data_IF_849243019786
#
_entry.id   IF_849243019786
#
_cell.length_a   1.000
_cell.length_b   1.000
_cell.length_c   1.000
_cell.angle_alpha   90.00
_cell.angle_beta   90.00
_cell.angle_gamma   90.00
#
_symmetry.space_group_name_H-M   'P 1'
#
loop_
_entity.id
_entity.type
_entity.pdbx_description
1 polymer ?
#
# COMPACT_ATOMS: atom_id res chain seq x y z
N UNK A 1 5.42 -14.24 22.06
CA UNK A 1 4.91 -13.10 22.24
C UNK A 1 4.93 -12.27 20.91
N UNK A 2 5.69 -12.15 20.46
CA UNK A 2 5.75 -11.80 18.04
C UNK A 2 4.30 -12.35 17.89
N UNK A 3 4.40 -13.11 17.64
CA UNK A 3 2.89 -13.98 17.00
C UNK A 3 1.61 -13.42 17.12
N UNK A 4 1.25 -12.79 18.58
CA UNK A 4 -0.46 -12.40 18.70
C UNK A 4 -0.31 -11.00 18.88
N UNK A 5 0.96 -9.69 18.38
CA UNK A 5 1.03 -8.39 17.77
C UNK A 5 0.32 -8.37 16.62
N UNK A 6 0.84 -9.18 15.70
CA UNK A 6 -0.04 -9.82 14.24
C UNK A 6 -1.49 -10.29 13.87
N UNK A 7 -1.40 -10.71 15.27
CA UNK A 7 -2.76 -11.83 15.06
C UNK A 7 -4.23 -10.42 14.26
N UNK A 8 -4.56 -11.15 13.34
CA UNK A 8 -6.09 -10.37 12.61
C UNK A 8 -6.95 -10.44 13.54
N UNK A 9 -8.21 -9.41 13.46
CA UNK A 9 -9.23 -9.57 14.48
C UNK A 9 -10.21 -8.82 13.44
N UNK A 10 -10.97 -9.59 12.74
CA UNK A 10 -11.72 -9.50 11.86
C UNK A 10 -13.12 -8.73 12.47
N UNK A 11 -13.58 -8.80 13.35
CA UNK A 11 -14.64 -8.32 14.01
C UNK A 11 -14.55 -6.61 14.13
N UNK A 12 -13.13 -6.40 14.87
CA UNK A 12 -12.55 -5.52 14.95
C UNK A 12 -12.48 -4.70 13.43
N UNK A 13 -11.51 -5.42 12.75
CA UNK A 13 -11.65 -4.23 11.34
C UNK A 13 -12.83 -4.10 11.05
N UNK A 14 -13.79 -4.89 10.85
CA UNK A 14 -14.59 -4.56 10.42
C UNK A 14 -16.14 -3.35 11.11
N UNK A 15 -15.16 -3.44 12.18
CA UNK A 15 -16.13 -2.01 12.67
C UNK A 15 -15.46 -0.76 12.71
N UNK A 16 -13.76 -0.65 12.13
CA UNK A 16 -13.09 0.02 11.98
C UNK A 16 -13.79 0.65 10.56
N UNK A 17 -13.91 -0.19 9.55
CA UNK A 17 -14.41 -0.09 8.03
C UNK A 17 -16.04 0.78 8.15
N UNK A 18 -16.77 0.49 8.91
CA UNK A 18 -17.71 1.02 9.55
C UNK A 18 -17.53 2.40 9.51
N UNK A 19 -17.20 2.84 10.34
CA UNK A 19 -16.60 4.34 10.96
C UNK A 19 -16.22 4.90 10.34
N UNK A 20 -15.10 4.36 9.12
CA UNK A 20 -14.51 5.31 8.00
C UNK A 20 -15.34 4.93 6.74
N UNK A 21 -16.65 4.34 7.40
CA UNK A 21 -17.83 4.88 5.77
C UNK A 21 -18.24 6.01 5.98
N UNK A 22 -18.45 6.75 7.06
CA UNK A 22 -19.56 7.66 7.71
C UNK A 22 -18.75 8.95 7.64
N UNK A 23 -19.41 9.56 6.17
CA UNK A 23 -19.19 10.51 5.64
C UNK A 23 -18.96 11.85 7.23
N UNK A 24 -19.88 11.89 7.56
CA UNK A 24 -19.94 13.13 8.89
C UNK A 24 -18.89 12.52 9.58
N UNK A 25 -17.73 11.65 10.14
CA UNK A 25 -16.60 11.11 10.51
C UNK A 25 -15.58 11.39 9.71
N UNK A 26 -15.31 11.01 8.58
CA UNK A 26 -14.07 11.31 7.36
C UNK A 26 -14.07 12.40 7.28
N UNK A 27 -14.69 13.36 7.29
CA UNK A 27 -14.28 14.82 6.94
C UNK A 27 -13.62 15.68 8.37
N UNK A 28 -13.91 15.10 9.56
CA UNK A 28 -12.93 15.60 10.92
C UNK A 28 -11.62 15.21 10.59
N UNK A 29 -11.51 14.09 9.63
CA UNK A 29 -9.97 13.11 9.98
C UNK A 29 -9.15 14.16 8.85
N UNK A 30 -7.82 14.55 9.06
CA UNK A 30 -6.82 15.65 8.62
C UNK A 30 -5.90 14.84 7.80
N UNK A 31 -5.44 13.58 8.83
CA UNK A 31 -4.45 12.60 8.34
C UNK A 31 -4.78 11.23 8.75
N UNK A 32 -4.65 10.06 8.44
CA UNK A 32 -4.70 9.02 9.21
C UNK A 32 -3.63 8.01 9.07
N UNK A 33 -3.11 6.77 9.65
CA UNK A 33 -2.31 5.85 8.71
C UNK A 33 -2.61 4.89 9.54
N UNK A 34 -2.14 3.35 9.27
CA UNK A 34 -2.21 2.13 10.10
C UNK A 34 -1.39 2.05 10.96
N UNK A 35 -1.57 1.34 12.36
CA UNK A 35 -0.42 0.26 12.77
C UNK A 35 0.66 -0.28 11.99
N UNK A 36 0.72 -0.77 11.42
CA UNK A 36 2.36 -1.50 10.93
C UNK A 36 3.34 -1.58 11.63
N UNK A 37 4.09 -2.19 10.41
CA UNK A 37 5.57 -1.98 11.07
C UNK A 37 6.21 -0.77 11.37
N UNK A 38 6.71 -0.87 12.46
CA UNK A 38 7.65 0.40 13.18
C UNK A 38 6.46 1.14 14.03
N UNK A 39 5.17 0.50 14.73
CA UNK A 39 4.12 0.53 15.35
C UNK A 39 3.82 2.39 15.74
N UNK A 40 3.97 3.13 16.76
CA UNK A 40 4.03 4.25 17.52
C UNK A 40 4.64 5.24 16.40
N UNK A 41 6.20 4.96 16.06
CA UNK A 41 6.77 5.40 15.56
C UNK A 41 6.96 5.83 14.15
N UNK A 42 6.17 5.06 13.65
CA UNK A 42 5.53 5.31 11.92
C UNK A 42 3.98 5.76 11.83
N UNK A 43 3.40 4.85 12.69
CA UNK A 43 1.63 5.15 12.22
C UNK A 43 1.69 6.33 12.37
N UNK A 44 2.47 7.20 13.93
CA UNK A 44 1.56 8.09 14.34
C UNK A 44 2.96 9.42 14.29
N UNK A 45 4.42 9.08 14.24
CA UNK A 45 5.00 9.69 13.89
C UNK A 45 5.12 10.50 12.19
N UNK A 46 4.47 9.45 11.42
CA UNK A 46 4.24 10.33 10.02
C UNK A 46 3.50 11.22 10.11
N UNK A 47 2.59 11.59 10.96
CA UNK A 47 1.43 11.94 10.78
C UNK A 47 1.62 13.55 10.43
N UNK A 48 2.29 14.15 10.83
CA UNK A 48 2.65 15.42 10.91
C UNK A 48 4.10 15.75 10.98
N UNK A 49 4.76 17.14 11.09
CA UNK A 49 6.18 17.58 11.27
C UNK A 49 7.02 17.58 12.70
N UNK A 50 5.88 17.98 13.48
CA UNK A 50 5.85 18.33 14.85
C UNK A 50 5.07 17.60 15.82
N UNK A 51 5.35 16.92 16.74
CA UNK A 51 4.32 15.77 17.35
C UNK A 51 5.30 15.58 18.70
N UNK A 52 4.30 15.74 19.92
CA UNK A 52 4.20 15.39 20.79
C UNK A 52 3.47 13.89 21.40
N UNK A 53 4.28 13.00 21.54
CA UNK A 53 3.23 11.19 21.74
C UNK A 53 4.01 10.85 23.27
N UNK A 54 2.80 10.56 23.40
CA UNK A 54 2.58 9.97 25.23
C UNK A 54 2.33 8.45 25.16
N UNK A 55 3.78 7.97 25.18
CA UNK A 55 3.42 6.59 24.87
C UNK A 55 2.88 5.75 26.33
N UNK A 56 2.57 6.29 27.16
CA UNK A 56 1.90 6.11 28.70
C UNK A 56 0.48 5.95 28.18
N UNK A 57 -0.12 6.85 27.33
CA UNK A 57 -1.26 6.88 26.74
C UNK A 57 -1.86 5.86 25.73
N UNK A 58 -0.91 4.70 25.25
CA UNK A 58 -1.13 4.25 24.19
C UNK A 58 -1.51 2.73 25.13
N UNK A 59 -2.83 2.13 24.36
CA UNK A 59 -3.29 1.54 25.15
C UNK A 59 -2.38 0.05 24.34
N UNK A 60 -2.34 -0.90 25.37
CA UNK A 60 -1.36 -2.17 25.69
C UNK A 60 -2.96 -3.35 25.63
N UNK A 61 -2.27 -4.10 24.17
CA UNK A 61 -3.58 -5.22 24.44
C UNK A 61 -2.92 -6.37 25.72
N UNK A 62 -1.30 -6.35 25.80
CA UNK A 62 -0.80 -6.93 27.38
C UNK A 62 -0.33 -6.22 28.18
N UNK A 63 0.61 -6.85 29.48
CA UNK A 63 1.40 -6.07 29.79
C UNK A 63 2.49 -6.55 29.90
N UNK A 64 3.82 -5.58 30.36
CA UNK A 64 5.11 -5.99 30.56
C UNK A 64 5.84 -5.16 29.26
N UNK A 65 5.49 -4.69 28.37
CA UNK A 65 5.75 -3.56 27.21
C UNK A 65 6.15 -2.55 28.02
N UNK A 66 7.87 -2.28 27.05
CA UNK A 66 8.50 -1.03 27.84
C UNK A 66 8.55 -0.44 26.68
N UNK A 67 9.01 1.11 27.15
CA UNK A 67 8.76 2.08 26.24
C UNK A 67 9.25 2.16 24.59
N UNK A 68 10.10 1.50 24.60
CA UNK A 68 10.86 0.95 23.21
C UNK A 68 9.76 0.26 22.37
N UNK A 69 9.34 -0.68 23.25
CA UNK A 69 8.57 -2.36 22.39
C UNK A 69 7.09 -1.19 22.28
N UNK A 70 6.42 -0.14 22.87
CA UNK A 70 5.69 0.69 22.84
C UNK A 70 5.88 1.31 21.77
N UNK A 71 7.00 1.94 21.21
CA UNK A 71 7.18 2.89 20.35
C UNK A 71 7.31 2.24 19.05
N UNK A 72 7.84 1.14 19.14
CA UNK A 72 8.23 0.31 17.61
C UNK A 72 7.44 -0.86 17.50
N UNK A 73 6.52 -0.96 18.40
CA UNK A 73 5.75 -2.38 18.28
C UNK A 73 4.50 -2.36 17.13
N UNK A 74 4.14 -3.21 16.31
CA UNK A 74 3.49 -3.62 15.26
C UNK A 74 2.04 -3.55 16.16
N UNK A 75 0.82 -2.76 15.96
CA UNK A 75 -0.59 -3.40 16.48
C UNK A 75 -1.74 -3.36 15.64
N UNK A 76 -2.06 -4.49 14.98
CA UNK A 76 -2.96 -4.65 13.50
C UNK A 76 -4.72 -4.31 14.37
N UNK A 77 -5.22 -4.06 13.40
CA UNK A 77 -6.64 -3.52 13.57
C UNK A 77 -6.95 -2.29 14.21
N UNK A 78 -5.89 -1.29 13.91
CA UNK A 78 -5.69 0.28 15.07
C UNK A 78 -5.44 1.11 13.74
N UNK A 79 -6.20 2.32 14.10
CA UNK A 79 -5.92 3.61 12.97
C UNK A 79 -5.54 4.86 13.75
N UNK A 80 -4.71 5.33 13.47
CA UNK A 80 -4.26 6.30 14.00
C UNK A 80 -4.51 7.90 12.72
N UNK A 81 -5.33 8.97 13.31
CA UNK A 81 -5.91 10.11 12.92
C UNK A 81 -5.60 11.42 13.34
N UNK A 82 -5.16 12.26 12.67
CA UNK A 82 -5.50 13.44 12.83
C UNK A 82 -6.44 13.90 12.83
N UNK A 83 -7.06 14.87 13.75
CA UNK A 83 -8.24 16.10 14.02
C UNK A 83 -7.82 17.00 14.59
N UNK A 84 -9.26 17.83 14.24
CA UNK A 84 -8.60 19.23 15.15
C UNK A 84 -9.24 18.90 16.70
N UNK A 85 -8.58 19.39 17.29
CA UNK A 85 -8.89 19.42 18.73
C UNK A 85 -10.44 20.07 19.18
N UNK A 86 -10.94 20.64 18.56
CA UNK A 86 -12.38 21.23 18.85
C UNK A 86 -13.23 19.41 18.23
N UNK A 87 -12.57 18.94 17.41
CA UNK A 87 -13.60 17.35 16.98
C UNK A 87 -12.67 16.39 17.60
N UNK A 88 -12.19 16.21 18.45
CA UNK A 88 -11.45 15.04 19.01
C UNK A 88 -12.44 14.23 20.37
N UNK A 89 -13.58 15.26 20.83
CA UNK A 89 -14.80 14.36 21.72
C UNK A 89 -15.64 13.87 20.64
N UNK A 90 -16.13 14.68 19.38
CA UNK A 90 -17.20 14.19 18.40
C UNK A 90 -16.60 13.11 17.81
N UNK A 91 -15.17 12.95 17.03
CA UNK A 91 -14.73 11.34 16.63
C UNK A 91 -14.87 10.56 17.66
N UNK A 92 -14.20 10.42 19.05
CA UNK A 92 -14.17 9.31 20.08
C UNK A 92 -15.65 8.96 20.37
N UNK A 93 -16.78 9.58 20.37
CA UNK A 93 -17.77 9.11 20.21
C UNK A 93 -18.66 8.77 19.36
N UNK A 94 -18.12 9.21 17.52
CA UNK A 94 -18.50 8.52 16.83
C UNK A 94 -17.62 6.95 16.83
N UNK A 95 -16.82 6.68 17.52
CA UNK A 95 -15.42 5.52 17.23
C UNK A 95 -16.21 4.79 18.54
N UNK A 96 -17.05 5.10 19.87
CA UNK A 96 -17.64 4.37 20.72
C UNK A 96 -18.80 4.00 19.99
N UNK A 97 -19.70 4.88 19.28
CA UNK A 97 -20.83 4.14 18.70
C UNK A 97 -20.62 3.06 18.02
N UNK A 98 -19.41 3.11 17.35
CA UNK A 98 -19.63 1.16 16.59
C UNK A 98 -18.64 0.61 17.47
N UNK A 99 -18.75 0.60 18.65
CA UNK A 99 -17.87 -0.32 19.97
C UNK A 99 -16.22 -0.07 19.38
N UNK A 100 -15.88 0.58 19.11
CA UNK A 100 -14.40 1.20 19.22
C UNK A 100 -14.07 2.37 20.47
N UNK A 101 -12.78 1.81 20.86
CA UNK A 101 -12.16 2.46 21.96
C UNK A 101 -11.04 3.52 20.86
N UNK A 102 -11.00 4.64 21.20
CA UNK A 102 -10.34 5.43 21.01
C UNK A 102 -10.02 6.71 21.65
N UNK A 103 -9.04 7.51 21.81
CA UNK A 103 -8.30 8.25 22.65
C UNK A 103 -6.98 8.78 21.89
N UNK A 104 -6.98 9.99 22.22
CA UNK A 104 -5.69 10.88 22.44
C UNK A 104 -4.63 10.37 22.91
N UNK A 105 -3.42 10.41 22.15
CA UNK A 105 -2.02 9.73 22.62
C UNK A 105 -0.93 10.84 21.97
N UNK A 106 -1.31 11.82 21.42
CA UNK A 106 -0.27 12.63 20.47
C UNK A 106 -1.16 13.93 20.05
N UNK A 107 -0.06 14.98 20.52
CA UNK A 107 -0.11 16.37 19.94
C UNK A 107 0.29 16.84 18.85
N UNK A 108 0.04 17.24 17.93
CA UNK A 108 0.52 18.39 16.88
C UNK A 108 1.32 19.60 17.58
N UNK A 109 2.39 19.89 17.04
CA UNK A 109 2.81 21.24 17.92
C UNK A 109 3.95 21.47 15.97
N UNK A 110 3.90 23.42 16.52
CA UNK A 110 4.49 24.13 15.86
C UNK A 110 6.09 23.84 15.60
N UNK A 111 6.60 22.86 16.70
CA UNK A 111 7.64 22.86 16.57
C UNK A 111 8.50 21.56 15.81
N UNK A 112 8.71 21.23 14.78
CA UNK A 112 9.25 20.69 13.73
C UNK A 112 10.09 18.86 14.12
N UNK A 113 9.74 18.80 15.54
CA UNK A 113 10.15 17.42 15.94
C UNK A 113 9.21 16.59 16.29
N UNK A 114 9.92 15.15 16.45
CA UNK A 114 8.88 14.23 16.98
C UNK A 114 9.80 13.85 18.32
N UNK A 115 8.91 13.99 19.59
CA UNK A 115 9.09 13.99 20.64
C UNK A 115 8.61 12.74 21.70
N UNK A 116 8.55 12.18 22.06
CA UNK A 116 7.90 10.91 22.75
C UNK A 116 8.79 10.67 24.10
N UNK A 117 7.28 10.67 25.02
CA UNK A 117 7.36 10.55 26.33
C UNK A 117 7.26 9.30 26.63
N UNK A 118 7.60 8.53 28.52
CA UNK A 118 7.26 7.48 28.94
C UNK A 118 7.99 7.43 29.76
N UNK A 119 6.83 7.30 31.20
CA UNK A 119 6.85 7.48 32.55
C UNK A 119 7.14 8.52 32.94
N UNK A 120 6.82 9.53 32.41
CA UNK A 120 7.56 11.12 32.50
C UNK A 120 8.68 11.51 32.30
N UNK A 121 9.80 10.36 30.94
CA UNK A 121 10.56 10.98 30.60
C UNK A 121 10.75 11.13 28.55
N UNK A 122 11.43 12.04 28.41
CA UNK A 122 11.92 11.85 27.33
C UNK A 122 12.04 10.27 26.19
N UNK A 123 11.68 9.32 25.78
CA UNK A 123 12.87 8.40 25.55
C UNK A 123 13.25 8.57 23.90
N UNK A 124 12.31 9.85 22.77
CA UNK A 124 12.97 10.07 21.52
C UNK A 124 12.98 11.79 21.25
N UNK A 125 13.42 12.40 20.98
CA UNK A 125 13.60 13.71 20.77
C UNK A 125 14.16 13.66 19.70
N UNK A 126 13.65 13.60 18.23
CA UNK A 126 14.18 13.95 16.54
C UNK A 126 13.74 14.58 15.78
N UNK A 127 14.59 15.80 14.99
CA UNK A 127 14.34 16.77 14.43
C UNK A 127 13.73 16.19 13.30
N UNK A 128 12.37 16.50 12.32
CA UNK A 128 11.96 16.62 11.32
C UNK A 128 12.88 16.26 10.09
N UNK A 129 13.63 17.00 10.21
CA UNK A 129 14.85 17.17 8.99
C UNK A 129 16.11 16.09 8.89
N UNK A 130 16.07 15.60 10.28
CA UNK A 130 16.82 14.46 10.92
C UNK A 130 16.04 13.20 10.20
N UNK A 131 14.28 12.83 10.09
CA UNK A 131 14.17 11.85 9.77
C UNK A 131 13.14 11.86 8.45
N UNK A 132 13.47 12.89 7.81
CA UNK A 132 13.15 12.76 6.36
C UNK A 132 14.27 12.96 5.00
N UNK A 133 15.73 13.26 6.31
CA UNK A 133 17.06 13.15 5.30
C UNK A 133 17.18 11.26 5.34
N UNK A 134 16.46 10.02 5.95
CA UNK A 134 17.26 9.20 6.11
C UNK A 134 18.55 9.47 7.15
N UNK A 135 18.74 10.21 7.43
CA UNK A 135 20.60 10.78 8.41
C UNK A 135 21.35 11.15 7.52
N UNK A 136 21.97 10.76 6.54
CA UNK A 136 22.76 10.89 5.55
C UNK A 136 22.33 10.97 3.84
N UNK A 137 23.10 12.12 3.64
CA UNK A 137 23.16 12.01 1.85
C UNK A 137 23.91 10.98 1.58
N UNK A 138 23.21 10.14 0.33
CA UNK A 138 23.53 8.87 0.14
C UNK A 138 23.95 9.08 -1.62
N UNK A 139 25.36 8.85 -2.13
CA UNK A 139 25.46 8.40 -3.18
C UNK A 139 25.36 7.08 -3.75
N UNK A 140 24.95 7.09 -5.21
CA UNK A 140 25.45 6.07 -5.80
C UNK A 140 25.91 6.59 -7.75
N UNK A 141 26.82 5.47 -7.93
CA UNK A 141 26.96 5.34 -9.38
C UNK A 141 26.14 4.40 -9.51
N UNK A 142 25.36 4.90 -10.91
CA UNK A 142 24.65 4.22 -11.58
C UNK A 142 25.10 3.87 -13.51
N UNK A 143 25.27 2.49 -13.77
CA UNK A 143 26.09 2.07 -15.49
C UNK A 143 24.40 1.59 -15.99
N UNK A 144 23.63 2.14 -16.42
CA UNK A 144 22.61 1.64 -17.38
C UNK A 144 23.47 0.29 -18.90
N UNK A 145 23.14 -0.81 -18.28
CA UNK A 145 23.94 -1.84 -19.34
C UNK A 145 22.78 -1.89 -20.65
N UNK A 146 23.41 -2.75 -22.05
CA UNK A 146 22.81 -2.69 -22.85
C UNK A 146 21.75 -3.69 -23.04
N UNK A 147 20.69 -3.89 -23.59
CA UNK A 147 19.82 -5.17 -22.94
C UNK A 147 20.69 -6.59 -23.86
N UNK A 148 19.83 -6.91 -22.62
CA UNK A 148 20.46 -8.57 -22.68
C UNK A 148 19.36 -9.76 -22.96
N UNK A 149 18.92 -10.33 -24.38
CA UNK A 149 17.82 -10.53 -24.55
C UNK A 149 18.18 -12.51 -23.87
N UNK A 150 19.74 -13.04 -23.87
CA UNK A 150 19.75 -14.37 -22.90
C UNK A 150 19.04 -14.09 -21.53
N UNK A 151 19.44 -13.34 -20.88
CA UNK A 151 18.44 -12.83 -19.55
C UNK A 151 17.47 -13.21 -19.59
N UNK A 152 16.69 -13.11 -20.42
CA UNK A 152 14.94 -13.03 -20.34
C UNK A 152 14.22 -14.28 -21.06
N UNK A 153 15.66 -14.91 -21.01
CA UNK A 153 14.94 -16.35 -22.06
C UNK A 153 14.57 -17.75 -21.05
N UNK A 154 14.01 -17.64 -20.47
CA UNK A 154 13.30 -18.49 -19.41
C UNK A 154 12.76 -19.68 -19.82
N UNK A 155 11.44 -19.61 -20.88
CA UNK A 155 11.15 -20.61 -21.37
C UNK A 155 11.42 -20.39 -23.05
N UNK A 156 11.94 -21.80 -23.45
CA UNK A 156 12.06 -21.62 -25.13
C UNK A 156 11.16 -22.83 -25.49
N UNK A 157 9.76 -22.76 -25.26
CA UNK A 157 8.68 -23.59 -26.26
C UNK A 157 8.93 -23.67 -27.28
N UNK A 158 8.94 -24.45 -27.81
CA UNK A 158 9.11 -24.97 -29.75
C UNK A 158 7.89 -24.96 -30.14
N UNK A 159 7.12 -25.32 -29.41
CA UNK A 159 5.46 -25.30 -29.75
C UNK A 159 4.45 -24.89 -28.98
N UNK A 160 3.27 -24.44 -29.71
CA UNK A 160 2.06 -24.01 -29.29
C UNK A 160 1.66 -25.13 -28.26
N UNK A 161 1.77 -26.04 -28.54
CA UNK A 161 1.31 -27.25 -27.05
C UNK A 161 2.27 -27.27 -26.29
N UNK A 162 3.89 -27.21 -25.90
CA UNK A 162 4.73 -26.94 -24.96
C UNK A 162 4.57 -25.90 -24.20
N UNK A 163 3.77 -24.60 -24.67
CA UNK A 163 3.35 -23.46 -23.99
C UNK A 163 2.30 -23.40 -23.54
N UNK A 164 1.28 -24.35 -23.85
CA UNK A 164 0.10 -24.28 -23.19
C UNK A 164 0.04 -24.89 -21.97
N UNK A 165 0.82 -26.39 -22.32
CA UNK A 165 1.19 -27.11 -20.85
C UNK A 165 2.34 -26.30 -19.81
N UNK A 166 2.95 -25.47 -20.32
CA UNK A 166 3.62 -25.07 -19.20
C UNK A 166 3.02 -24.66 -18.38
N UNK A 167 3.75 -24.15 -17.01
CA UNK A 167 3.19 -23.65 -15.76
C UNK A 167 2.76 -21.57 -16.20
N UNK A 168 3.16 -21.41 -16.60
CA UNK A 168 3.20 -20.02 -17.18
C UNK A 168 1.79 -19.51 -17.56
N UNK A 169 1.08 -20.40 -18.62
CA UNK A 169 -0.12 -21.11 -19.05
C UNK A 169 -1.40 -21.69 -18.46
N UNK A 170 -0.77 -22.12 -16.96
CA UNK A 170 -1.55 -23.07 -15.71
C UNK A 170 -2.74 -21.96 -15.45
N UNK A 171 -3.89 -22.29 -15.04
CA UNK A 171 -4.97 -21.99 -14.53
C UNK A 171 -4.38 -21.24 -13.61
N UNK A 172 -4.77 -19.58 -12.98
CA UNK A 172 -5.10 -18.94 -11.94
C UNK A 172 -6.08 -19.09 -10.92
N UNK A 173 -6.93 -20.09 -11.27
CA UNK A 173 -8.56 -19.98 -10.42
C UNK A 173 -8.18 -20.99 -9.23
N UNK A 174 -7.58 -21.83 -8.99
CA UNK A 174 -7.26 -22.13 -7.45
C UNK A 174 -6.64 -21.34 -6.94
N UNK A 175 -5.83 -20.18 -7.10
CA UNK A 175 -5.63 -19.40 -5.96
C UNK A 175 -6.59 -18.33 -6.00
N UNK A 176 -7.24 -17.86 -7.29
CA UNK A 176 -8.31 -16.87 -7.60
C UNK A 176 -9.28 -17.22 -6.04
N UNK A 177 -10.04 -18.41 -5.90
CA UNK A 177 -11.34 -19.32 -5.42
C UNK A 177 -10.66 -19.08 -3.78
N UNK A 178 -9.77 -19.09 -3.09
CA UNK A 178 -9.07 -18.98 -1.90
C UNK A 178 -9.39 -17.54 -1.35
N UNK A 179 -9.78 -16.40 -2.36
CA UNK A 179 -9.80 -15.51 -2.26
C UNK A 179 -11.44 -14.85 -2.20
N UNK A 180 -11.99 -14.48 -1.42
CA UNK A 180 -13.52 -13.85 -1.89
C UNK A 180 -13.52 -12.47 -2.90
N UNK A 181 -13.95 -12.80 -4.06
CA UNK A 181 -13.92 -11.68 -5.15
C UNK A 181 -15.30 -10.81 -5.26
N UNK A 182 -15.97 -10.89 -4.55
CA UNK A 182 -17.49 -10.28 -4.01
C UNK A 182 -17.36 -9.75 -3.30
N UNK A 183 -16.37 -9.83 -2.11
CA UNK A 183 -15.76 -8.95 -0.44
C UNK A 183 -16.90 -7.23 -0.68
N UNK A 184 -17.67 -7.06 0.11
CA UNK A 184 -18.27 -5.91 0.15
C UNK A 184 -19.48 -5.89 -1.14
N UNK A 185 -19.88 -6.48 -1.81
CA UNK A 185 -20.70 -6.91 -2.78
C UNK A 185 -20.35 -5.80 -3.76
N UNK A 186 -19.38 -4.75 -4.15
CA UNK A 186 -18.79 -4.00 -5.02
C UNK A 186 -18.45 -4.05 -6.19
N UNK A 187 -18.26 -5.36 -6.48
CA UNK A 187 -17.22 -5.83 -7.74
C UNK A 187 -18.16 -6.04 -8.95
N UNK A 188 -17.71 -5.39 -9.94
CA UNK A 188 -18.07 -5.42 -11.15
C UNK A 188 -17.50 -6.32 -11.78
N UNK A 189 -16.58 -6.06 -12.20
CA UNK A 189 -15.48 -7.81 -12.80
C UNK A 189 -15.35 -8.32 -12.12
N UNK A 190 -15.79 -9.52 -11.22
CA UNK A 190 -14.82 -11.19 -11.42
C UNK A 190 -13.86 -11.28 -12.12
N UNK A 191 -12.95 -11.91 -10.70
CA UNK A 191 -11.92 -12.52 -11.56
C UNK A 191 -12.05 -13.18 -12.81
N UNK A 192 -13.21 -13.98 -13.39
CA UNK A 192 -13.34 -14.61 -14.18
C UNK A 192 -14.71 -14.42 -14.61
N UNK A 193 -14.57 -14.01 -15.96
CA UNK A 193 -15.91 -13.93 -16.98
C UNK A 193 -16.56 -14.51 -18.19
N UNK A 194 -16.87 -14.39 -18.87
CA UNK A 194 -17.70 -15.03 -20.14
C UNK A 194 -19.09 -15.89 -19.56
N UNK A 195 -19.65 -16.87 -20.53
CA UNK A 195 -20.25 -17.73 -19.63
C UNK A 195 -20.21 -18.55 -19.43
N UNK A 196 -19.21 -19.47 -19.34
CA UNK A 196 -19.15 -20.32 -18.68
C UNK A 196 -18.01 -19.85 -17.45
N UNK A 197 -17.84 -18.45 -16.86
CA UNK A 197 -16.86 -17.90 -16.15
C UNK A 197 -15.51 -18.49 -15.72
N UNK A 198 -15.22 -18.67 -17.02
CA UNK A 198 -13.82 -19.65 -17.33
C UNK A 198 -12.50 -18.17 -18.17
N UNK A 199 -13.13 -17.16 -18.34
CA UNK A 199 -12.29 -16.33 -18.99
C UNK A 199 -11.46 -15.45 -17.90
N UNK A 200 -10.30 -15.26 -17.57
CA UNK A 200 -10.11 -14.19 -16.75
C UNK A 200 -9.57 -12.89 -17.21
N UNK A 201 -10.68 -11.88 -16.25
CA UNK A 201 -10.74 -11.03 -16.31
C UNK A 201 -8.96 -9.78 -16.40
N UNK A 202 -8.93 -8.96 -17.17
CA UNK A 202 -7.40 -8.25 -17.55
C UNK A 202 -7.37 -7.01 -16.72
N UNK A 203 -8.81 -6.71 -15.80
CA UNK A 203 -8.88 -5.37 -15.03
C UNK A 203 -9.62 -5.85 -13.67
N UNK A 204 -9.93 -5.29 -12.70
CA UNK A 204 -10.38 -5.45 -11.63
C UNK A 204 -11.29 -3.97 -11.68
N UNK A 205 -12.71 -4.25 -11.75
CA UNK A 205 -14.12 -2.90 -10.87
C UNK A 205 -14.73 -3.29 -10.36
N UNK A 206 -14.83 -2.86 -9.30
CA UNK A 206 -15.86 -2.68 -8.17
C UNK A 206 -16.38 -0.93 -7.57
N UNK A 207 -17.39 -1.13 -7.69
CA UNK A 207 -18.38 0.08 -7.04
C UNK A 207 -17.54 0.76 -6.08
N UNK A 208 -18.03 2.32 -5.81
CA UNK A 208 -17.37 2.73 -4.74
C UNK A 208 -18.14 2.58 -3.17
N UNK A 209 -17.29 1.98 -2.07
CA UNK A 209 -18.22 1.39 -0.99
C UNK A 209 -18.84 3.42 -0.36
N UNK A 210 -20.26 2.98 -0.31
CA UNK A 210 -21.03 4.18 0.46
C UNK A 210 -21.83 3.49 1.67
N UNK A 211 -22.19 4.71 2.00
CA UNK A 211 -22.96 4.26 3.16
C UNK A 211 -24.55 3.94 2.45
N UNK A 212 -24.89 2.85 3.75
CA UNK A 212 -26.24 1.81 2.96
C UNK A 212 -27.68 2.90 2.48
N UNK A 213 -28.19 2.94 1.62
CA UNK A 213 -29.29 3.83 0.94
C UNK A 213 -28.73 5.40 0.40
N UNK A 214 -27.50 5.08 -0.01
CA UNK A 214 -26.80 6.13 -1.05
C UNK A 214 -25.87 5.11 -2.29
N UNK A 215 -26.43 4.13 -2.66
CA UNK A 215 -25.64 3.67 -3.45
C UNK A 215 -25.09 4.12 -4.98
N UNK A 216 -24.19 3.98 -5.65
CA UNK A 216 -23.48 4.91 -6.97
C UNK A 216 -23.42 3.72 -7.74
N UNK A 217 -23.53 4.41 -9.24
CA UNK A 217 -22.95 3.23 -10.48
C UNK A 217 -21.56 3.84 -10.63
N UNK A 218 -20.92 4.77 -9.78
CA UNK A 218 -19.33 4.99 -9.61
C UNK A 218 -18.33 4.29 -9.38
N UNK A 219 -17.60 3.50 -10.31
CA UNK A 219 -16.46 2.58 -9.83
C UNK A 219 -15.29 3.15 -9.78
N UNK A 220 -14.68 2.46 -9.57
CA UNK A 220 -12.82 2.49 -9.15
C UNK A 220 -12.16 0.98 -10.31
N UNK A 221 -11.24 1.11 -11.34
CA UNK A 221 -11.16 0.62 -12.47
C UNK A 221 -9.68 0.28 -11.91
N UNK A 222 -8.98 -0.62 -11.97
CA UNK A 222 -7.65 -1.00 -11.66
C UNK A 222 -6.80 -2.24 -12.11
N UNK A 223 -5.59 -2.08 -13.27
CA UNK A 223 -5.10 -2.97 -13.81
C UNK A 223 -3.62 -2.84 -13.85
N UNK A 224 -3.32 -3.70 -13.99
CA UNK A 224 -2.15 -3.89 -13.90
C UNK A 224 -0.80 -4.94 -15.06
N UNK A 225 0.47 -4.83 -14.98
CA UNK A 225 1.00 -5.60 -16.19
C UNK A 225 2.70 -5.87 -15.70
N UNK A 226 3.17 -6.72 -15.94
CA UNK A 226 4.31 -7.12 -15.62
C UNK A 226 5.07 -8.57 -16.84
N UNK A 227 5.79 -8.39 -17.45
CA UNK A 227 6.43 -9.30 -18.15
C UNK A 227 7.91 -9.28 -17.40
N UNK A 228 8.13 -10.80 -16.56
CA UNK A 228 9.22 -10.55 -16.26
C UNK A 228 10.76 -10.99 -17.32
N UNK A 229 10.42 -11.67 -17.98
CA UNK A 229 11.46 -11.98 -19.18
C UNK A 229 11.96 -10.58 -19.87
N UNK A 230 11.09 -9.98 -20.17
CA UNK A 230 11.53 -8.43 -20.61
C UNK A 230 11.99 -7.73 -20.22
N UNK A 231 11.67 -7.83 -18.42
CA UNK A 231 12.03 -6.68 -17.48
C UNK A 231 13.55 -7.37 -17.28
N UNK A 232 13.84 -8.64 -17.34
CA UNK A 232 15.23 -9.41 -17.08
C UNK A 232 16.44 -8.81 -18.09
N UNK A 233 15.51 -8.77 -19.64
CA UNK A 233 16.27 -8.55 -20.89
C UNK A 233 16.57 -7.30 -20.93
N UNK A 234 15.92 -6.30 -20.39
CA UNK A 234 15.78 -4.78 -20.96
C UNK A 234 14.89 -4.35 -20.02
N UNK A 235 15.05 -3.45 -19.15
CA UNK A 235 14.77 -3.18 -17.87
C UNK A 235 13.35 -1.81 -18.38
N UNK A 236 14.56 -1.19 -19.28
CA UNK A 236 13.79 0.15 -19.80
C UNK A 236 12.37 -0.65 -20.61
N UNK A 237 13.05 -1.02 -21.77
CA UNK A 237 11.74 -1.81 -22.50
C UNK A 237 10.50 -2.29 -21.73
N UNK A 238 10.76 -3.58 -20.70
CA UNK A 238 10.04 -3.85 -19.97
C UNK A 238 8.97 -3.19 -18.97
N UNK A 239 9.73 -1.77 -18.40
CA UNK A 239 8.98 -1.12 -18.02
C UNK A 239 8.02 -0.17 -18.63
N UNK A 240 8.48 0.28 -19.71
CA UNK A 240 7.91 0.98 -20.87
C UNK A 240 6.90 0.35 -21.31
N UNK A 241 6.87 -1.17 -21.45
CA UNK A 241 5.51 -1.75 -22.21
C UNK A 241 4.61 -2.55 -20.81
N UNK A 242 4.93 -2.09 -19.66
CA UNK A 242 4.57 -2.18 -18.75
C UNK A 242 3.34 -0.99 -18.54
N UNK A 243 3.86 -0.41 -18.54
CA UNK A 243 3.13 0.75 -18.42
C UNK A 243 1.86 0.72 -19.54
N UNK A 244 1.90 0.91 -20.72
CA UNK A 244 1.41 0.78 -22.09
C UNK A 244 0.20 -0.49 -21.75
N UNK A 245 0.96 -1.25 -21.05
CA UNK A 245 -0.13 -2.60 -21.23
C UNK A 245 -1.27 -2.47 -20.09
N UNK A 246 -0.81 -1.85 -19.17
CA UNK A 246 -1.75 -1.53 -18.23
C UNK A 246 -2.81 -0.56 -18.35
N UNK A 247 -2.71 0.64 -19.30
CA UNK A 247 -3.09 1.83 -19.54
C UNK A 247 -4.52 0.85 -20.88
N UNK A 248 -3.49 -0.01 -21.80
CA UNK A 248 -4.44 -0.19 -22.78
C UNK A 248 -5.30 -1.60 -22.02
N UNK A 249 -4.95 -2.31 -20.51
CA UNK A 249 -5.91 -3.01 -20.27
C UNK A 249 -7.23 -2.19 -19.57
N UNK A 250 -6.87 -0.78 -18.97
CA UNK A 250 -8.19 -0.08 -18.13
C UNK A 250 -8.67 0.48 -19.76
N UNK A 251 -8.43 1.04 -20.23
CA UNK A 251 -9.53 1.15 -21.54
C UNK A 251 -10.43 0.23 -22.20
N UNK A 252 -9.33 -1.32 -22.20
CA UNK A 252 -10.10 -2.19 -22.63
C UNK A 252 -11.47 -2.33 -21.87
N UNK A 253 -11.27 -1.91 -20.34
CA UNK A 253 -12.00 -2.28 -19.17
C UNK A 253 -13.30 -1.10 -19.47
N UNK A 254 -12.94 0.24 -20.37
CA UNK A 254 -14.01 1.11 -20.30
C UNK A 254 -13.58 2.25 -19.55
N UNK A 255 -12.13 2.29 -18.87
CA UNK A 255 -11.86 3.18 -17.93
C UNK A 255 -10.99 4.72 -18.84
N UNK A 256 -11.33 6.17 -18.48
CA UNK A 256 -10.93 7.16 -18.99
C UNK A 256 -9.10 6.96 -18.08
N UNK A 257 -8.05 7.01 -19.63
CA UNK A 257 -6.81 6.54 -19.12
C UNK A 257 -6.24 7.76 -18.62
N UNK A 258 -6.92 9.40 -19.21
CA UNK A 258 -6.36 10.43 -18.86
C UNK A 258 -6.41 10.33 -17.26
N UNK A 259 -7.68 9.87 -16.40
CA UNK A 259 -7.86 10.49 -15.47
C UNK A 259 -6.92 9.07 -14.50
N UNK A 260 -6.10 8.15 -14.88
CA UNK A 260 -5.37 6.98 -14.26
C UNK A 260 -4.38 7.88 -13.30
N UNK A 261 -4.27 7.01 -12.58
CA UNK A 261 -2.71 7.09 -11.95
C UNK A 261 -2.07 5.18 -11.64
N UNK A 262 -0.94 6.02 -11.67
CA UNK A 262 0.29 4.90 -12.01
C UNK A 262 0.58 4.26 -10.87
N UNK A 263 0.84 3.39 -10.43
CA UNK A 263 1.37 2.62 -8.85
C UNK A 263 2.69 2.05 -9.76
N UNK A 264 3.86 1.88 -9.17
CA UNK A 264 5.03 1.30 -9.48
C UNK A 264 5.65 0.34 -8.08
N UNK A 265 5.62 -0.69 -8.84
CA UNK A 265 6.54 -1.80 -7.93
C UNK A 265 7.61 -2.74 -8.25
N UNK A 266 8.47 -2.21 -7.37
CA UNK A 266 10.25 -2.54 -7.89
C UNK A 266 10.28 -3.78 -7.17
N UNK A 267 11.25 -4.53 -7.70
CA UNK A 267 11.66 -5.87 -7.27
C UNK A 267 13.09 -5.87 -7.50
N UNK A 268 14.31 -5.54 -7.06
CA UNK A 268 15.67 -5.91 -7.31
C UNK A 268 16.37 -6.58 -6.49
N UNK A 269 18.13 -7.44 -7.24
CA UNK A 269 18.75 -8.00 -6.29
C UNK A 269 19.19 -6.46 -5.66
N UNK A 270 19.84 -7.09 -4.14
CA UNK A 270 20.14 -6.16 -3.51
C UNK A 270 21.20 -5.53 -4.05
N UNK A 271 21.32 -3.70 -3.83
CA UNK A 271 21.92 -3.16 -5.10
C UNK A 271 23.43 -3.08 -4.88
N UNK A 272 24.23 -2.77 -3.47
CA UNK A 272 25.50 -2.39 -2.85
C UNK A 272 26.11 -1.50 -4.05
N UNK A 273 27.47 -1.55 -3.83
CA UNK A 273 27.70 -1.04 -4.23
C UNK A 273 28.31 -0.63 -5.66
N UNK A 274 27.30 -1.36 -6.59
CA UNK A 274 27.67 -1.93 -7.91
C UNK A 274 26.91 -1.56 -8.92
N UNK A 275 27.60 -0.14 -9.32
CA UNK A 275 26.64 0.35 -10.50
C UNK A 275 26.24 0.10 -11.69
N UNK A 276 26.51 -1.39 -11.89
CA UNK A 276 25.43 -2.29 -12.71
C UNK A 276 23.79 -2.78 -12.49
N UNK A 277 23.88 -3.14 -10.86
CA UNK A 277 22.96 -3.33 -9.98
C UNK A 277 22.07 -2.26 -9.76
N UNK A 278 22.72 -0.85 -9.69
CA UNK A 278 21.90 0.13 -9.71
C UNK A 278 21.58 0.65 -10.91
N UNK A 279 21.99 0.43 -12.36
CA UNK A 279 21.30 0.42 -13.81
C UNK A 279 19.86 -0.05 -13.86
N UNK A 280 19.61 -1.00 -13.25
CA UNK A 280 18.40 -1.26 -13.95
C UNK A 280 17.59 -1.15 -13.00
N UNK A 281 17.22 -0.73 -11.79
CA UNK A 281 15.63 0.16 -11.45
C UNK A 281 15.92 1.45 -11.88
N UNK A 282 16.82 2.25 -12.19
CA UNK A 282 17.08 3.23 -12.86
C UNK A 282 16.48 3.47 -14.39
N UNK A 283 17.10 2.63 -15.12
CA UNK A 283 16.54 2.35 -16.66
C UNK A 283 15.18 1.62 -16.70
N UNK A 284 14.68 0.62 -15.83
CA UNK A 284 12.89 0.62 -15.19
C UNK A 284 12.46 2.05 -15.02
N UNK A 285 12.42 2.69 -14.15
CA UNK A 285 11.88 3.81 -13.44
C UNK A 285 12.04 5.41 -15.08
N UNK A 286 13.55 5.25 -16.09
CA UNK A 286 13.07 6.06 -16.87
C UNK A 286 12.61 5.39 -18.17
N UNK A 287 12.40 3.97 -18.20
CA UNK A 287 11.23 3.56 -19.12
C UNK A 287 9.87 3.61 -18.75
N UNK A 288 9.48 3.29 -17.72
CA UNK A 288 8.01 4.19 -17.07
C UNK A 288 7.71 5.22 -17.35
N UNK A 289 9.17 6.70 -17.20
CA UNK A 289 8.66 7.99 -17.29
C UNK A 289 8.13 8.08 -18.51
N UNK A 290 9.37 7.84 -19.62
CA UNK A 290 9.31 7.98 -21.28
C UNK A 290 7.63 7.72 -21.69
N UNK A 291 7.15 6.74 -21.12
CA UNK A 291 5.83 5.74 -21.34
C UNK A 291 4.66 6.44 -21.23
N UNK A 292 4.80 7.37 -19.60
CA UNK A 292 3.91 7.98 -19.22
C UNK A 292 3.92 9.99 -19.91
N UNK A 293 5.01 10.27 -20.52
CA UNK A 293 5.20 11.42 -21.34
C UNK A 293 4.85 11.07 -22.94
N UNK A 294 4.62 9.74 -23.37
CA UNK A 294 3.96 9.60 -24.33
C UNK A 294 2.96 9.43 -24.44
N UNK A 295 2.17 9.12 -23.29
CA UNK A 295 0.13 8.79 -23.07
C UNK A 295 -0.04 10.32 -22.49
#
# INVERSE_FOLDING_TARGET
MASEVQKGNAPEERKIQRLFRRGDVTRLIKRCNDFGAGGVSVAIGELADGLSIDLDAVRKKYDGLDGTELAISESQERMAVVVAAADADRFIAAAQAENLEAYPVAVVTENPRMVMRWRGKVVADLSRAFLSSNGAVKHAQVAVAKPDPAAGARNRCRSLRELAGSLECASRRGLTERFDGSIGAGSVLMPFGGRSQRTPAQAMAALFPVEPGRETEQASVMAWAFDPDQMCADPYAGAHSAVYTSVAKLVAAGADYRKAYLSLQEFFKKLRDEPARWGKPFAALLGALDAQLEL
#
